data_IF_287028880772
#
_entry.id   IF_287028880772
#
_cell.length_a   1.000
_cell.length_b   1.000
_cell.length_c   1.000
_cell.angle_alpha   90.00
_cell.angle_beta   90.00
_cell.angle_gamma   90.00
#
_symmetry.space_group_name_H-M   'P 1'
#
loop_
_entity.id
_entity.type
_entity.pdbx_description
1 polymer ?
#
# COMPACT_ATOMS: atom_id res chain seq x y z
N UNK A 1 11.42 -29.83 8.15
CA UNK A 1 10.37 -29.32 7.65
C UNK A 1 10.39 -28.26 7.61
N UNK A 2 10.23 -27.33 6.12
CA UNK A 2 10.41 -25.53 6.20
C UNK A 2 8.98 -25.19 7.07
N UNK A 3 8.84 -24.22 7.55
CA UNK A 3 7.64 -23.69 8.45
C UNK A 3 7.42 -22.59 7.08
N UNK A 4 6.54 -22.94 5.66
CA UNK A 4 6.53 -21.79 4.91
C UNK A 4 5.98 -20.64 5.77
N UNK A 5 6.92 -19.46 5.96
CA UNK A 5 6.31 -18.26 6.60
C UNK A 5 5.21 -17.54 5.71
N UNK A 6 3.91 -17.80 5.66
CA UNK A 6 3.38 -17.08 4.86
C UNK A 6 2.49 -15.68 5.61
N UNK A 7 3.48 -15.49 5.63
CA UNK A 7 3.49 -14.19 5.97
C UNK A 7 4.26 -13.21 4.35
N UNK A 8 3.34 -13.45 3.47
CA UNK A 8 3.98 -12.94 2.39
C UNK A 8 3.79 -11.89 1.76
N UNK A 9 5.16 -12.07 2.10
CA UNK A 9 5.73 -10.51 1.03
C UNK A 9 5.05 -10.40 -0.39
N UNK A 10 4.65 -11.50 -0.96
CA UNK A 10 4.12 -11.37 -2.17
C UNK A 10 2.40 -10.84 -1.90
N UNK A 11 1.97 -10.73 -0.99
CA UNK A 11 0.83 -10.25 -0.89
C UNK A 11 1.00 -8.40 -0.54
N UNK A 12 2.20 -7.93 0.39
CA UNK A 12 2.35 -6.70 0.33
C UNK A 12 2.73 -6.04 -0.64
N UNK A 13 3.30 -7.08 -1.88
CA UNK A 13 4.06 -6.40 -3.06
C UNK A 13 2.72 -5.96 -4.12
N UNK A 14 1.80 -7.19 -3.83
CA UNK A 14 0.03 -6.46 -4.20
C UNK A 14 -0.52 -5.26 -4.00
N UNK A 15 -0.62 -5.29 -2.61
CA UNK A 15 -1.24 -4.65 -1.91
C UNK A 15 -0.91 -2.97 -2.46
N UNK A 16 1.00 -3.16 -1.63
CA UNK A 16 1.63 -2.04 -2.36
C UNK A 16 1.12 -1.08 -3.87
N UNK A 17 0.86 -2.30 -4.96
CA UNK A 17 0.83 -1.72 -6.55
C UNK A 17 -0.32 -1.36 -6.57
N UNK A 18 -1.50 -2.13 -5.84
CA UNK A 18 -2.79 -1.72 -6.76
C UNK A 18 -3.09 -0.37 -5.55
N UNK A 19 -2.87 0.01 -4.01
CA UNK A 19 -2.93 0.93 -4.20
C UNK A 19 -2.10 2.17 -4.88
N UNK A 20 -1.11 2.23 -4.98
CA UNK A 20 -0.63 2.86 -6.06
C UNK A 20 -1.25 3.29 -7.20
N UNK A 21 -1.33 2.23 -7.98
CA UNK A 21 -2.60 2.09 -9.54
C UNK A 21 -3.47 2.80 -9.15
N UNK A 22 -4.36 2.64 -7.97
CA UNK A 22 -5.51 3.47 -7.56
C UNK A 22 -5.15 4.45 -7.01
N UNK A 23 -4.20 5.11 -6.63
CA UNK A 23 -3.66 6.54 -6.46
C UNK A 23 -3.75 7.59 -7.36
N UNK A 24 -2.85 6.95 -8.45
CA UNK A 24 -2.72 7.48 -9.91
C UNK A 24 -3.94 7.41 -10.53
N UNK A 25 -4.66 6.41 -10.98
CA UNK A 25 -5.88 6.72 -11.57
C UNK A 25 -6.84 7.19 -10.70
N UNK A 26 -6.66 8.04 -9.81
CA UNK A 26 -8.04 8.86 -8.84
C UNK A 26 -6.99 10.07 -9.29
N UNK A 27 -6.02 10.25 -9.16
CA UNK A 27 -5.14 11.63 -9.83
C UNK A 27 -5.27 12.08 -11.36
N UNK A 28 -5.18 10.91 -11.88
CA UNK A 28 -5.76 11.31 -13.44
C UNK A 28 -6.93 11.53 -13.71
N UNK A 29 -7.40 10.93 -12.80
CA UNK A 29 -10.13 11.37 -13.05
C UNK A 29 -9.82 12.55 -12.36
N UNK A 30 -9.15 13.38 -11.54
CA UNK A 30 -9.12 14.61 -11.04
C UNK A 30 -9.15 15.63 -12.06
N UNK A 31 -7.55 15.14 -12.83
CA UNK A 31 -6.96 16.21 -13.68
C UNK A 31 -7.93 16.40 -14.67
N UNK A 32 -8.36 15.31 -15.03
CA UNK A 32 -9.74 15.03 -16.32
C UNK A 32 -10.72 16.09 -15.59
N UNK A 33 -11.09 15.88 -14.35
CA UNK A 33 -12.15 16.94 -14.57
C UNK A 33 -12.09 18.30 -14.51
N UNK A 34 -10.92 18.72 -13.71
CA UNK A 34 -9.93 20.05 -13.36
C UNK A 34 -9.90 20.62 -15.03
N UNK A 35 -9.68 20.14 -16.12
CA UNK A 35 -9.41 20.02 -17.09
C UNK A 35 -10.49 20.28 -17.84
N UNK A 36 -11.82 19.88 -17.78
CA UNK A 36 -13.68 19.84 -17.66
C UNK A 36 -14.14 21.08 -17.56
N UNK A 37 -13.23 21.53 -16.19
CA UNK A 37 -14.35 22.49 -15.75
C UNK A 37 -13.57 23.86 -15.98
N UNK A 38 -11.97 23.28 -16.23
CA UNK A 38 -11.52 24.81 -17.06
C UNK A 38 -12.19 25.21 -18.25
N UNK A 39 -12.15 24.20 -19.44
CA UNK A 39 -11.85 24.76 -20.40
C UNK A 39 -13.47 23.98 -21.05
N UNK A 40 -13.91 23.45 -20.04
CA UNK A 40 -15.04 22.61 -20.75
C UNK A 40 -14.81 21.63 -22.18
N UNK A 41 -13.93 20.63 -22.62
CA UNK A 41 -13.44 20.46 -23.83
C UNK A 41 -14.56 19.47 -24.32
N UNK A 42 -14.94 18.45 -23.48
CA UNK A 42 -15.90 17.50 -23.72
C UNK A 42 -17.34 17.49 -23.84
N UNK A 43 -17.93 18.89 -23.09
CA UNK A 43 -19.38 19.10 -22.97
C UNK A 43 -20.17 18.21 -22.28
N UNK A 44 -19.43 17.64 -21.02
CA UNK A 44 -19.94 16.83 -20.35
C UNK A 44 -21.16 16.85 -19.33
N UNK A 45 -22.50 16.41 -19.39
CA UNK A 45 -23.28 16.73 -18.56
C UNK A 45 -22.77 17.34 -16.73
N UNK A 46 -23.50 18.01 -15.82
CA UNK A 46 -22.92 17.90 -14.89
C UNK A 46 -23.40 16.96 -13.65
N UNK A 47 -23.97 15.53 -14.05
CA UNK A 47 -24.51 14.44 -13.43
C UNK A 47 -23.27 13.62 -13.99
N UNK A 48 -22.73 13.97 -14.76
CA UNK A 48 -21.60 12.81 -15.51
C UNK A 48 -20.33 13.39 -14.60
N UNK A 49 -20.44 14.57 -14.59
CA UNK A 49 -19.15 15.71 -14.03
C UNK A 49 -19.17 15.34 -12.63
N UNK A 50 -20.12 15.58 -12.01
CA UNK A 50 -20.53 14.79 -10.61
C UNK A 50 -19.74 13.08 -10.40
N UNK A 51 -20.06 12.39 -11.26
CA UNK A 51 -20.12 11.03 -10.86
C UNK A 51 -18.67 10.48 -11.28
N UNK A 52 -17.75 11.46 -12.34
CA UNK A 52 -16.48 11.27 -12.33
C UNK A 52 -15.94 11.66 -10.90
N UNK A 53 -16.40 13.05 -10.07
CA UNK A 53 -15.56 13.56 -9.25
C UNK A 53 -15.68 12.38 -7.90
N UNK A 54 -16.90 12.02 -8.01
CA UNK A 54 -17.34 11.23 -6.80
C UNK A 54 -16.02 10.08 -7.06
N UNK A 55 -16.29 8.93 -8.43
CA UNK A 55 -15.35 8.27 -8.40
C UNK A 55 -13.54 8.61 -8.14
N UNK A 56 -13.42 10.00 -8.45
CA UNK A 56 -11.84 9.95 -8.63
C UNK A 56 -11.67 10.60 -6.86
N UNK A 57 -12.53 11.04 -5.79
CA UNK A 57 -12.17 11.06 -5.09
C UNK A 57 -12.01 9.73 -4.12
N UNK A 58 -13.37 8.81 -4.32
CA UNK A 58 -13.58 7.45 -3.91
C UNK A 58 -11.70 6.79 -4.00
N UNK A 59 -11.08 6.43 -5.37
CA UNK A 59 -10.17 6.11 -5.79
C UNK A 59 -9.09 6.45 -4.98
N UNK A 60 -9.00 7.57 -4.59
CA UNK A 60 -7.82 8.56 -4.14
C UNK A 60 -7.77 8.16 -2.73
N UNK A 61 -8.84 8.18 -1.97
CA UNK A 61 -9.21 8.19 -0.85
C UNK A 61 -9.05 6.53 -0.17
N UNK A 62 -9.63 5.66 -1.42
CA UNK A 62 -8.97 3.84 -0.91
C UNK A 62 -7.52 3.69 -1.61
N UNK A 63 -7.23 4.52 -2.25
CA UNK A 63 -5.65 4.41 -2.93
C UNK A 63 -4.92 4.96 -1.51
N UNK A 64 -4.78 6.52 -0.93
CA UNK A 64 -4.49 6.33 0.66
C UNK A 64 -4.70 5.57 1.64
N UNK A 65 -5.49 5.13 2.36
CA UNK A 65 -5.88 4.29 2.94
C UNK A 65 -5.38 2.75 2.73
N UNK A 66 -5.58 2.12 1.62
CA UNK A 66 -4.40 0.81 1.31
C UNK A 66 -3.10 1.38 1.48
N UNK A 67 -2.70 2.59 1.04
CA UNK A 67 -0.82 3.20 1.17
C UNK A 67 -0.46 3.01 2.72
N UNK A 68 -1.38 3.55 3.71
CA UNK A 68 -1.33 3.67 4.82
C UNK A 68 -1.30 2.36 5.66
N UNK A 69 -2.12 1.35 5.51
CA UNK A 69 -1.88 0.05 5.77
C UNK A 69 -0.54 -0.92 5.24
N UNK A 70 -0.47 -0.63 4.36
CA UNK A 70 0.77 -1.05 3.79
C UNK A 70 2.01 -0.23 4.55
N UNK A 71 2.24 0.89 4.57
CA UNK A 71 3.54 0.97 5.51
C UNK A 71 3.29 0.55 6.87
N UNK A 72 1.95 0.52 7.72
CA UNK A 72 2.13 -0.08 9.00
C UNK A 72 2.37 -1.66 8.69
N UNK A 73 1.86 -2.37 8.04
CA UNK A 73 2.37 -3.82 7.39
C UNK A 73 3.99 -3.66 6.98
N UNK A 74 4.68 -2.99 6.36
CA UNK A 74 5.58 -3.31 5.93
C UNK A 74 6.46 -2.98 7.62
N UNK A 75 6.26 -1.96 8.38
CA UNK A 75 7.29 -1.64 9.70
C UNK A 75 6.57 -2.65 10.36
N UNK A 76 5.76 -3.46 10.77
CA UNK A 76 5.37 -4.46 11.52
C UNK A 76 6.31 -5.71 11.05
N UNK A 77 5.87 -6.26 9.70
CA UNK A 77 7.41 -6.90 9.41
C UNK A 77 8.87 -6.80 9.54
N UNK A 78 9.31 -5.72 9.37
CA UNK A 78 10.73 -5.70 9.97
C UNK A 78 10.97 -5.38 11.50
N UNK A 79 10.24 -4.89 12.15
CA UNK A 79 9.97 -4.91 13.49
C UNK A 79 10.43 -6.79 13.88
N UNK A 80 9.19 -7.71 13.54
CA UNK A 80 8.98 -9.12 13.47
C UNK A 80 10.44 -9.68 13.02
N UNK A 81 10.62 -9.34 11.68
CA UNK A 81 12.47 -9.77 11.09
C UNK A 81 13.40 -8.80 12.25
N UNK A 82 13.57 -7.91 12.92
CA UNK A 82 14.63 -7.81 13.63
C UNK A 82 14.47 -8.43 15.13
N UNK A 83 13.29 -8.99 14.96
CA UNK A 83 13.26 -9.04 16.98
C UNK A 83 13.33 -11.17 16.64
N UNK A 84 13.32 -11.22 15.37
CA UNK A 84 13.72 -13.18 15.22
C UNK A 84 15.35 -13.14 14.86
N UNK A 85 15.89 -12.01 14.77
CA UNK A 85 17.32 -11.78 14.26
C UNK A 85 17.98 -11.44 15.35
N UNK A 86 17.53 -10.89 16.42
CA UNK A 86 18.19 -10.43 18.06
C UNK A 86 18.12 -11.77 18.68
N UNK A 87 16.59 -12.53 18.66
CA UNK A 87 16.56 -13.48 19.18
C UNK A 87 17.61 -14.83 18.75
N UNK A 88 17.85 -14.88 17.48
CA UNK A 88 18.92 -15.95 17.00
C UNK A 88 20.27 -15.46 17.28
N UNK A 89 20.71 -14.71 17.69
CA UNK A 89 22.09 -14.09 18.72
C UNK A 89 22.48 -14.27 19.35
N UNK A 90 21.23 -13.98 20.98
CA UNK A 90 21.50 -14.80 22.20
C UNK A 90 21.63 -16.59 22.46
N UNK A 91 21.23 -17.15 21.51
CA UNK A 91 21.01 -18.42 21.48
C UNK A 91 23.04 -18.84 21.57
N UNK A 92 23.68 -18.09 20.48
CA UNK A 92 25.06 -18.44 20.22
C UNK A 92 25.98 -18.59 21.49
N UNK A 93 25.42 -18.02 22.16
CA UNK A 93 26.46 -17.16 23.77
C UNK A 93 25.96 -18.41 24.93
N UNK A 94 26.14 -19.99 24.41
CA UNK A 94 26.41 -21.06 25.90
C UNK A 94 28.01 -20.54 25.50
N UNK A 95 28.29 -20.88 26.45
CA UNK A 95 29.45 -21.14 26.91
C UNK A 95 30.16 -22.58 26.55
N UNK A 96 31.04 -22.95 25.96
CA UNK A 96 31.33 -24.41 25.81
C UNK A 96 31.72 -24.33 27.28
N UNK A 97 31.54 -24.94 28.23
CA UNK A 97 31.58 -25.52 29.57
C UNK A 97 32.57 -26.93 29.33
N UNK A 98 33.57 -27.08 28.13
CA UNK A 98 34.35 -28.82 28.23
C UNK A 98 35.62 -28.29 29.07
N UNK A 99 35.33 -29.10 30.27
CA UNK A 99 36.35 -29.93 30.75
C UNK A 99 37.77 -29.70 30.76
#
# INVERSE_FOLDING_TARGET
MVKKHIFSAHSDLKTGFFSKLFLILGVILLFIYLVEFAAHPLGLSEDLNGTILAFAILCIGLGLISYFFSCQFSKLSKIAEEIETDESLIDTEEPDEEH
#
